data_IF_039523096943
#
_entry.id   IF_039523096943
#
_cell.length_a   1.000
_cell.length_b   1.000
_cell.length_c   1.000
_cell.angle_alpha   90.00
_cell.angle_beta   90.00
_cell.angle_gamma   90.00
#
_symmetry.space_group_name_H-M   'P 1'
#
loop_
_entity.id
_entity.type
_entity.pdbx_description
1 polymer ?
#
# COMPACT_ATOMS: atom_id res chain seq x y z
N UNK A 1 -18.10 2.04 -14.00
CA UNK A 1 -17.70 2.85 -12.99
C UNK A 1 -17.24 2.78 -11.80
N UNK A 2 -17.71 2.01 -10.91
CA UNK A 2 -17.61 1.79 -9.29
C UNK A 2 -16.22 0.79 -9.61
N UNK A 3 -16.16 -0.24 -10.47
CA UNK A 3 -15.03 -1.33 -10.22
C UNK A 3 -14.03 0.00 -10.57
N UNK A 4 -13.77 0.80 -11.82
CA UNK A 4 -12.24 2.01 -11.79
C UNK A 4 -11.84 2.36 -10.44
N UNK A 5 -13.65 2.89 -9.81
CA UNK A 5 -13.02 3.38 -8.58
C UNK A 5 -12.34 2.61 -7.32
N UNK A 6 -12.65 1.10 -7.34
CA UNK A 6 -12.13 0.40 -6.39
C UNK A 6 -10.89 0.04 -6.79
N UNK A 7 -10.23 -0.03 -7.57
CA UNK A 7 -8.91 -0.31 -8.13
C UNK A 7 -8.40 1.03 -7.72
N UNK A 8 -9.15 2.13 -7.90
CA UNK A 8 -7.82 3.58 -7.84
C UNK A 8 -7.68 3.34 -6.62
N UNK A 9 -8.89 3.21 -5.41
CA UNK A 9 -8.49 3.00 -4.00
C UNK A 9 -7.61 2.27 -3.70
N UNK A 10 -7.69 1.18 -3.72
CA UNK A 10 -6.48 -0.07 -3.77
C UNK A 10 -4.59 0.54 -4.28
N UNK A 11 -4.77 1.09 -4.79
CA UNK A 11 -3.17 1.70 -5.43
C UNK A 11 -3.28 2.88 -4.81
N UNK A 12 -4.41 3.62 -4.34
CA UNK A 12 -3.93 4.82 -3.51
C UNK A 12 -3.70 4.64 -1.85
N UNK A 13 -4.71 3.32 -1.45
CA UNK A 13 -3.82 2.79 -0.30
C UNK A 13 -2.86 2.15 -0.51
N UNK A 14 -2.12 1.91 -1.32
CA UNK A 14 -0.78 0.99 -1.14
C UNK A 14 0.02 2.23 -1.62
N UNK A 15 0.05 3.09 -2.01
CA UNK A 15 0.80 4.30 -1.74
C UNK A 15 0.78 5.47 -1.17
N UNK A 16 -0.36 4.92 -0.02
CA UNK A 16 0.09 5.48 1.24
C UNK A 16 0.88 4.79 2.46
N UNK A 17 0.57 3.23 2.01
CA UNK A 17 1.47 2.60 3.34
C UNK A 17 2.84 2.65 2.63
N UNK A 18 3.49 2.80 1.66
CA UNK A 18 4.63 3.27 1.58
C UNK A 18 5.18 4.32 2.35
N UNK A 19 4.45 5.01 2.41
CA UNK A 19 4.76 6.56 3.38
C UNK A 19 4.44 5.73 4.74
N UNK A 20 3.90 4.82 4.95
CA UNK A 20 3.80 4.21 6.36
C UNK A 20 5.38 3.18 6.39
N UNK A 21 5.91 2.86 5.67
CA UNK A 21 7.23 2.08 5.21
C UNK A 21 8.27 3.27 5.56
N UNK A 22 8.15 4.42 5.69
CA UNK A 22 9.18 5.62 5.35
C UNK A 22 9.65 5.87 6.95
N UNK A 23 7.91 6.30 7.08
CA UNK A 23 7.82 6.74 8.85
C UNK A 23 8.22 5.63 10.01
N UNK A 24 7.67 4.89 9.66
CA UNK A 24 8.12 3.40 10.75
C UNK A 24 9.83 3.20 10.39
N UNK A 25 10.07 2.81 9.23
CA UNK A 25 11.65 2.65 9.25
C UNK A 25 12.73 3.63 10.19
N UNK A 26 12.31 4.92 9.65
CA UNK A 26 13.15 6.28 10.82
C UNK A 26 12.45 6.22 11.79
N UNK A 27 11.36 5.25 12.69
CA UNK A 27 11.17 5.58 14.19
C UNK A 27 11.86 3.77 14.73
N UNK A 28 12.79 3.49 13.86
CA UNK A 28 13.35 1.97 14.21
C UNK A 28 12.36 0.85 14.50
N UNK A 29 11.14 1.23 14.19
CA UNK A 29 9.92 0.21 14.00
C UNK A 29 9.48 -0.76 12.92
N UNK A 30 10.31 -1.85 12.62
CA UNK A 30 11.20 -3.24 11.74
C UNK A 30 10.01 -3.53 11.10
N UNK A 31 9.20 -4.26 12.41
CA UNK A 31 8.51 -5.19 11.80
C UNK A 31 7.53 -3.90 11.23
N UNK A 32 6.67 -2.99 11.64
CA UNK A 32 5.90 -2.42 11.31
C UNK A 32 6.31 -1.52 9.87
N UNK A 33 7.45 -1.58 9.66
CA UNK A 33 8.14 -1.15 8.06
C UNK A 33 7.44 -1.99 7.07
N UNK A 34 8.29 -3.48 7.67
CA UNK A 34 7.84 -4.56 6.67
C UNK A 34 6.62 -4.94 6.27
N UNK A 35 5.50 -4.66 7.64
CA UNK A 35 4.30 -4.96 7.29
C UNK A 35 3.49 -4.12 6.65
N UNK A 36 3.79 -2.55 6.56
CA UNK A 36 3.47 -1.50 5.50
C UNK A 36 4.04 -2.16 4.03
N UNK A 37 5.52 -2.53 4.14
CA UNK A 37 5.89 -2.98 2.73
C UNK A 37 4.80 -3.77 1.74
N UNK A 38 4.54 -4.91 2.87
CA UNK A 38 3.78 -6.17 2.34
C UNK A 38 2.47 -5.67 2.05
N UNK A 39 1.75 -4.78 2.89
CA UNK A 39 0.41 -4.40 2.26
C UNK A 39 0.66 -3.34 1.36
N UNK A 40 1.32 -2.51 1.19
CA UNK A 40 1.60 -1.74 -0.39
C UNK A 40 2.13 -2.58 -1.45
N UNK A 41 2.76 -3.43 -1.47
CA UNK A 41 2.99 -4.33 -2.77
C UNK A 41 1.33 -4.97 -3.02
N UNK A 42 0.90 -5.76 -1.69
CA UNK A 42 -0.50 -6.35 -1.99
C UNK A 42 -1.33 -5.83 -2.67
N UNK A 43 -1.90 -4.13 -2.17
CA UNK A 43 -2.38 -3.43 -2.42
C UNK A 43 -2.71 -2.83 -3.39
N UNK A 44 -1.11 -2.62 -3.89
CA UNK A 44 -0.55 -1.56 -5.49
C UNK A 44 -0.99 -3.19 -6.63
N UNK A 45 -0.69 -4.02 -6.42
CA UNK A 45 -0.96 -5.57 -7.23
C UNK A 45 -2.15 -5.95 -7.43
N UNK A 46 -3.13 -5.88 -6.43
CA UNK A 46 -4.70 -5.95 -6.18
C UNK A 46 -4.58 -4.86 -7.44
N UNK A 47 -4.80 -3.50 -6.93
CA UNK A 47 -5.36 -2.82 -7.72
C UNK A 47 -4.94 -2.90 -9.10
N UNK A 48 -4.14 -2.91 -9.98
CA UNK A 48 -2.96 -3.07 -11.15
C UNK A 48 -3.61 -4.36 -11.99
N UNK A 49 -3.69 -5.58 -11.03
CA UNK A 49 -4.33 -7.32 -11.80
C UNK A 49 -5.85 -6.69 -12.13
N UNK A 50 -6.84 -5.81 -11.18
CA UNK A 50 -8.49 -5.58 -11.93
C UNK A 50 -8.51 -4.92 -12.50
N UNK A 51 -7.41 -4.07 -13.20
CA UNK A 51 -8.01 -3.56 -14.53
C UNK A 51 -7.96 -4.58 -15.85
#
# INVERSE_FOLDING_TARGET
MTENLIAGVMVFIGLFLIGGVFSLARQGLKVGAVVCALGAAMAITAGVLWW
#
